data_IF_146188130888
#
_entry.id   IF_146188130888
#
_cell.length_a   1.000
_cell.length_b   1.000
_cell.length_c   1.000
_cell.angle_alpha   90.00
_cell.angle_beta   90.00
_cell.angle_gamma   90.00
#
_symmetry.space_group_name_H-M   'P 1'
#
loop_
_entity.id
_entity.type
_entity.pdbx_description
1 polymer ?
#
# COMPACT_ATOMS: atom_id res chain seq x y z
N UNK A 1 -1.98 22.46 4.51
CA UNK A 1 -2.86 21.55 4.74
C UNK A 1 -2.30 20.15 3.96
N UNK A 2 -2.49 18.89 4.70
CA UNK A 2 -1.95 18.13 3.40
C UNK A 2 -3.02 18.05 3.06
N UNK A 3 -2.71 17.46 1.67
CA UNK A 3 -3.11 17.06 -0.14
C UNK A 3 -2.62 15.68 0.02
N UNK A 4 -4.01 15.07 -0.73
CA UNK A 4 -3.87 13.59 -1.49
C UNK A 4 -4.09 13.43 -2.86
N UNK A 5 -3.26 13.31 -3.43
CA UNK A 5 -3.34 12.81 -5.20
C UNK A 5 -3.88 11.77 -5.51
N UNK A 6 -5.33 11.14 -5.18
CA UNK A 6 -5.37 9.57 -5.45
C UNK A 6 -5.48 9.78 -7.55
N UNK A 7 -4.23 8.39 -7.46
CA UNK A 7 -4.06 8.11 -9.09
C UNK A 7 -3.82 6.73 -8.91
N UNK A 8 -4.32 6.07 -10.40
CA UNK A 8 -3.39 4.77 -10.73
C UNK A 8 -2.85 4.92 -11.71
N UNK A 9 -1.40 4.18 -11.76
CA UNK A 9 -0.33 3.71 -12.29
C UNK A 9 -0.81 2.57 -12.99
N UNK A 10 -0.97 2.62 -14.19
CA UNK A 10 -1.04 1.29 -14.87
C UNK A 10 0.31 0.06 -15.08
N UNK A 11 1.20 0.83 -15.26
CA UNK A 11 2.05 -0.11 -14.97
C UNK A 11 2.83 -0.52 -13.89
N UNK A 12 2.62 -0.13 -12.54
CA UNK A 12 2.55 -0.56 -11.55
C UNK A 12 1.59 -1.74 -10.80
N UNK A 13 -0.16 -1.16 -11.55
CA UNK A 13 -1.28 -2.58 -11.27
C UNK A 13 -0.95 -3.63 -12.57
N UNK A 14 -0.62 -3.03 -13.34
CA UNK A 14 0.24 -4.46 -14.44
C UNK A 14 1.15 -5.47 -13.64
N UNK A 15 2.13 -4.99 -13.16
CA UNK A 15 3.36 -5.49 -12.50
C UNK A 15 2.68 -6.07 -11.22
N UNK A 16 2.01 -5.54 -10.66
CA UNK A 16 1.60 -6.45 -9.42
C UNK A 16 0.53 -7.50 -9.58
N UNK A 17 -0.33 -7.43 -10.40
CA UNK A 17 -1.09 -8.10 -11.29
C UNK A 17 -0.55 -9.67 -11.63
N UNK A 18 0.88 -9.13 -12.54
CA UNK A 18 1.64 -10.39 -13.64
C UNK A 18 2.36 -11.40 -12.71
N UNK A 19 2.74 -10.34 -10.54
CA UNK A 19 3.43 -10.99 -10.38
C UNK A 19 2.62 -11.75 -8.82
N UNK A 20 1.72 -11.70 -8.96
CA UNK A 20 0.75 -11.91 -7.52
C UNK A 20 -0.41 -13.00 -8.49
N UNK A 21 -0.55 -13.38 -9.19
CA UNK A 21 -2.12 -13.76 -9.63
C UNK A 21 -1.88 -15.63 -8.92
N UNK A 22 -0.42 -15.93 -8.58
CA UNK A 22 0.25 -17.48 -7.96
C UNK A 22 -0.80 -17.33 -6.69
N UNK A 23 -0.67 -16.33 -5.62
CA UNK A 23 -1.07 -15.70 -4.28
C UNK A 23 -2.33 -15.68 -4.33
N UNK A 24 -3.08 -15.11 -5.43
CA UNK A 24 -4.67 -14.46 -5.48
C UNK A 24 -5.41 -15.91 -5.40
N UNK A 25 -4.79 -17.12 -6.54
CA UNK A 25 -5.28 -18.19 -6.87
C UNK A 25 -5.44 -19.18 -5.08
N UNK A 26 -5.04 -18.83 -4.40
CA UNK A 26 -4.88 -19.75 -3.00
C UNK A 26 -6.58 -18.84 -2.15
N UNK A 27 -6.95 -17.55 -2.86
CA UNK A 27 -7.93 -17.45 -1.58
C UNK A 27 -9.61 -17.72 -2.07
N UNK A 28 -10.60 -17.01 -0.86
CA UNK A 28 -11.86 -17.42 -1.44
C UNK A 28 -12.67 -17.28 -2.65
N UNK A 29 -13.90 -17.80 -2.92
CA UNK A 29 -14.27 -18.45 -4.22
C UNK A 29 -14.78 -16.49 -4.97
N UNK A 30 -14.91 -15.47 -4.32
CA UNK A 30 -14.77 -14.65 -5.56
C UNK A 30 -13.57 -13.77 -5.78
N UNK A 31 -12.11 -14.14 -5.14
CA UNK A 31 -10.72 -13.85 -5.78
C UNK A 31 -10.53 -15.10 -6.85
N UNK A 32 -11.11 -16.30 -7.25
CA UNK A 32 -10.90 -17.30 -7.74
C UNK A 32 -11.43 -17.24 -9.16
N UNK A 33 -12.29 -16.47 -9.38
CA UNK A 33 -12.66 -15.57 -10.88
C UNK A 33 -11.41 -14.79 -10.93
N UNK A 34 -10.79 -13.96 -10.78
CA UNK A 34 -10.39 -13.07 -10.52
C UNK A 34 -9.03 -13.61 -11.03
N UNK A 35 -8.50 -14.55 -9.84
CA UNK A 35 -7.30 -15.37 -10.35
C UNK A 35 -7.17 -16.36 -11.34
N UNK A 36 -8.58 -16.90 -11.92
CA UNK A 36 -8.56 -17.52 -13.35
C UNK A 36 -8.24 -16.55 -14.28
N UNK A 37 -8.82 -15.73 -14.31
CA UNK A 37 -8.51 -14.73 -15.54
C UNK A 37 -7.29 -14.07 -15.31
N UNK A 38 -6.27 -13.51 -14.02
CA UNK A 38 -4.89 -13.52 -13.79
C UNK A 38 -4.13 -15.02 -14.29
N UNK A 39 -4.10 -15.87 -14.39
CA UNK A 39 -3.74 -16.96 -14.33
C UNK A 39 -3.56 -17.41 -16.38
N UNK A 40 -4.59 -16.77 -17.40
CA UNK A 40 -4.69 -17.09 -17.89
C UNK A 40 -3.75 -16.14 -19.07
N UNK A 41 -3.71 -14.44 -18.53
CA UNK A 41 -3.20 -13.73 -18.77
C UNK A 41 -1.89 -13.64 -18.50
N UNK A 42 -1.32 -14.68 -17.47
CA UNK A 42 0.33 -14.71 -17.05
C UNK A 42 0.02 -16.26 -18.17
N UNK A 43 -0.50 -17.24 -18.43
CA UNK A 43 -0.01 -18.15 -19.51
C UNK A 43 0.00 -17.44 -20.78
N UNK A 44 -0.73 -16.53 -21.30
CA UNK A 44 -0.41 -15.89 -22.15
C UNK A 44 0.88 -15.33 -22.74
N UNK A 45 1.19 -14.47 -21.47
CA UNK A 45 2.44 -13.81 -21.34
C UNK A 45 4.04 -14.82 -21.40
N UNK A 46 3.82 -15.85 -20.46
CA UNK A 46 4.48 -16.84 -20.80
C UNK A 46 4.76 -17.71 -22.04
N UNK A 47 3.91 -17.76 -22.90
CA UNK A 47 3.65 -18.56 -24.16
C UNK A 47 4.51 -17.88 -25.13
N UNK A 48 4.36 -16.35 -24.93
CA UNK A 48 4.21 -15.09 -26.54
C UNK A 48 6.13 -15.13 -25.86
N UNK A 49 6.36 -14.58 -24.49
CA UNK A 49 7.68 -13.70 -24.34
C UNK A 49 8.49 -14.49 -23.52
N UNK A 50 8.39 -16.06 -22.93
CA UNK A 50 9.14 -16.72 -22.17
C UNK A 50 10.98 -16.77 -22.62
N UNK A 51 10.87 -16.19 -24.02
CA UNK A 51 12.18 -16.38 -24.45
C UNK A 51 12.68 -15.15 -24.67
N UNK A 52 11.79 -13.89 -24.78
CA UNK A 52 12.39 -12.16 -24.20
C UNK A 52 12.64 -12.41 -22.43
N UNK A 53 14.11 -11.94 -23.03
CA UNK A 53 15.25 -11.28 -21.34
C UNK A 53 14.35 -9.99 -21.09
N UNK A 54 13.49 -9.14 -21.64
CA UNK A 54 12.68 -8.14 -21.00
C UNK A 54 11.53 -8.54 -20.20
N UNK A 55 11.15 -9.98 -20.51
CA UNK A 55 9.86 -10.67 -19.71
C UNK A 55 10.05 -10.39 -18.50
N UNK A 56 11.42 -10.56 -18.16
CA UNK A 56 11.89 -11.16 -16.49
C UNK A 56 12.50 -9.93 -16.03
N UNK A 57 12.35 -8.91 -16.48
CA UNK A 57 11.96 -7.49 -15.24
C UNK A 57 10.97 -6.98 -15.47
N UNK A 58 9.70 -7.71 -15.78
CA UNK A 58 8.39 -7.16 -15.64
C UNK A 58 8.12 -8.47 -14.75
N UNK A 59 7.84 -9.95 -15.13
CA UNK A 59 7.83 -11.34 -14.22
C UNK A 59 8.76 -11.73 -13.81
N UNK A 60 8.87 -11.41 -12.11
CA UNK A 60 10.18 -11.75 -11.22
C UNK A 60 9.96 -13.48 -10.87
N UNK A 61 10.51 -13.99 -11.77
CA UNK A 61 10.38 -15.38 -11.75
C UNK A 61 11.23 -16.23 -10.70
N UNK A 62 12.20 -15.50 -9.78
CA UNK A 62 12.97 -15.39 -9.35
C UNK A 62 14.21 -15.31 -10.07
N UNK A 63 15.34 -15.38 -9.04
CA UNK A 63 17.37 -14.58 -9.24
C UNK A 63 17.83 -15.53 -10.97
N UNK A 64 17.33 -16.65 -10.80
CA UNK A 64 17.72 -17.24 -12.17
C UNK A 64 17.53 -17.07 -13.66
N UNK A 65 16.53 -16.55 -13.53
CA UNK A 65 15.67 -16.12 -14.66
C UNK A 65 15.95 -14.81 -15.36
N UNK A 66 15.77 -13.32 -13.99
CA UNK A 66 16.82 -12.06 -13.95
C UNK A 66 18.34 -12.11 -14.60
N UNK A 67 18.85 -13.77 -14.06
CA UNK A 67 20.37 -13.49 -14.26
C UNK A 67 20.61 -14.06 -15.48
N UNK A 68 19.43 -14.59 -16.12
CA UNK A 68 19.30 -15.14 -17.24
C UNK A 68 19.20 -13.90 -18.14
N UNK A 69 18.24 -13.00 -18.30
CA UNK A 69 18.11 -12.12 -18.94
C UNK A 69 19.37 -11.01 -19.29
N UNK A 70 19.64 -10.55 -17.87
CA UNK A 70 20.92 -9.93 -17.61
C UNK A 70 22.09 -10.44 -18.69
N UNK A 71 22.11 -11.85 -18.31
CA UNK A 71 23.66 -12.43 -18.71
C UNK A 71 22.96 -12.85 -20.99
N UNK A 72 21.80 -12.86 -21.19
CA UNK A 72 21.44 -12.78 -22.25
C UNK A 72 21.67 -11.24 -23.10
N UNK A 73 21.47 -10.12 -21.94
CA UNK A 73 21.20 -8.75 -22.83
C UNK A 73 23.21 -8.32 -22.90
N UNK A 74 23.56 -8.80 -21.61
CA UNK A 74 25.47 -8.46 -22.21
C UNK A 74 25.73 -9.54 -22.73
N UNK A 75 25.76 -10.15 -22.82
CA UNK A 75 26.57 -11.96 -23.54
C UNK A 75 26.38 -11.91 -24.70
N UNK A 76 24.82 -11.52 -25.41
CA UNK A 76 24.27 -12.17 -27.08
C UNK A 76 24.95 -11.08 -27.80
N UNK A 77 25.30 -10.22 -27.77
CA UNK A 77 26.20 -9.55 -28.74
C UNK A 77 27.55 -8.45 -28.53
N UNK A 78 28.52 -8.79 -28.37
CA UNK A 78 29.64 -8.16 -28.01
C UNK A 78 29.94 -7.13 -29.07
N UNK A 79 29.40 -7.38 -30.39
CA UNK A 79 29.80 -6.59 -31.74
C UNK A 79 28.26 -5.19 -31.66
N UNK A 80 27.23 -5.35 -30.41
CA UNK A 80 26.14 -4.22 -30.89
C UNK A 80 26.79 -3.39 -29.66
N UNK A 81 26.46 -1.61 -29.84
CA UNK A 81 26.80 -0.72 -28.49
C UNK A 81 25.62 -1.47 -28.29
N UNK A 82 26.33 -0.85 -26.69
CA UNK A 82 25.60 -1.15 -25.63
C UNK A 82 24.12 -0.34 -25.56
N UNK A 83 24.32 1.00 -25.79
CA UNK A 83 22.92 1.93 -26.28
C UNK A 83 22.20 1.59 -26.59
N UNK A 84 22.63 0.56 -27.96
CA UNK A 84 21.32 -0.14 -29.10
C UNK A 84 20.12 -1.05 -28.64
N UNK A 85 20.86 -2.23 -27.29
CA UNK A 85 21.04 -2.91 -26.64
C UNK A 85 19.59 -2.35 -25.68
N UNK A 86 20.14 -1.18 -25.23
CA UNK A 86 19.40 -0.84 -23.69
C UNK A 86 17.33 -0.43 -24.91
N UNK A 87 18.03 0.34 -25.81
CA UNK A 87 16.82 0.82 -26.67
C UNK A 87 16.14 -0.42 -26.81
N UNK A 88 16.25 -1.84 -27.20
CA UNK A 88 15.47 -2.97 -27.52
C UNK A 88 14.99 -3.14 -26.82
N UNK A 89 15.68 -3.34 -25.15
CA UNK A 89 14.78 -4.35 -24.13
C UNK A 89 13.28 -3.32 -23.46
N UNK A 90 13.95 -1.79 -23.90
CA UNK A 90 12.80 -0.66 -23.61
C UNK A 90 11.70 -0.72 -24.36
N UNK A 91 11.96 -1.21 -25.80
CA UNK A 91 10.74 -1.34 -26.58
C UNK A 91 10.07 -2.74 -26.37
N UNK A 92 10.97 -3.48 -26.11
CA UNK A 92 10.45 -4.79 -26.22
C UNK A 92 9.13 -4.56 -24.47
N UNK A 93 9.95 -4.07 -23.42
CA UNK A 93 9.45 -3.90 -22.18
C UNK A 93 7.82 -3.31 -22.68
N UNK A 94 7.77 -2.02 -23.05
CA UNK A 94 6.65 -1.47 -23.68
C UNK A 94 5.82 -2.01 -24.72
N UNK A 95 5.87 -3.14 -25.30
CA UNK A 95 5.42 -4.22 -26.29
C UNK A 95 4.93 -5.22 -25.36
N UNK A 96 5.36 -5.76 -24.35
CA UNK A 96 4.47 -6.59 -23.45
C UNK A 96 3.88 -5.54 -22.48
N UNK A 97 3.94 -4.51 -21.88
CA UNK A 97 2.70 -3.65 -21.30
C UNK A 97 1.90 -3.37 -22.30
N UNK A 98 2.04 -3.33 -23.67
CA UNK A 98 0.89 -3.20 -24.35
C UNK A 98 -0.01 -4.28 -24.42
N UNK A 99 0.87 -5.52 -24.63
CA UNK A 99 -0.39 -6.56 -24.68
C UNK A 99 -0.70 -6.96 -23.66
N UNK A 100 -0.40 -6.82 -21.85
CA UNK A 100 -1.12 -6.82 -20.85
C UNK A 100 -2.23 -5.35 -21.04
N UNK A 101 -2.07 -4.64 -21.22
CA UNK A 101 -3.19 -3.58 -21.49
C UNK A 101 -4.20 -3.56 -22.45
N UNK A 102 -4.04 -4.40 -23.63
CA UNK A 102 -4.46 -4.78 -24.41
C UNK A 102 -5.23 -6.16 -24.22
N UNK A 103 -5.53 -6.31 -23.00
CA UNK A 103 -5.89 -8.19 -22.69
C UNK A 103 -7.11 -7.59 -21.90
N UNK A 104 -7.78 -8.46 -22.28
CA UNK A 104 -9.36 -8.71 -21.65
C UNK A 104 -9.59 -8.49 -19.88
N UNK A 105 -8.49 -9.61 -19.42
CA UNK A 105 -8.35 -9.55 -18.57
C UNK A 105 -7.96 -8.73 -17.34
N UNK A 106 -6.95 -7.41 -18.10
CA UNK A 106 -6.15 -6.63 -17.10
C UNK A 106 -7.40 -5.11 -17.41
N UNK A 107 -8.09 -5.31 -18.30
CA UNK A 107 -9.06 -4.03 -18.56
C UNK A 107 -10.14 -4.16 -17.65
N UNK A 108 -10.39 -5.35 -17.24
CA UNK A 108 -11.61 -5.71 -16.23
C UNK A 108 -10.79 -5.03 -14.50
N UNK A 109 -9.77 -5.59 -14.59
CA UNK A 109 -9.39 -5.07 -13.46
C UNK A 109 -9.37 -3.62 -13.44
N UNK A 110 -8.82 -3.05 -14.50
CA UNK A 110 -8.40 -1.43 -14.67
C UNK A 110 -9.71 -0.79 -14.22
N UNK A 111 -10.79 -1.49 -14.77
CA UNK A 111 -12.19 -0.92 -14.45
C UNK A 111 -12.43 -0.82 -12.59
N UNK A 112 -12.16 -2.05 -12.82
CA UNK A 112 -12.78 -2.51 -10.92
C UNK A 112 -11.19 -1.30 -10.01
N UNK A 113 -10.92 -1.38 -10.64
CA UNK A 113 -9.51 -0.20 -9.41
C UNK A 113 -9.78 1.00 -9.63
N UNK A 114 -10.51 1.29 -11.17
CA UNK A 114 -10.96 2.85 -10.68
C UNK A 114 -11.97 2.79 -10.34
N UNK A 115 -13.03 2.13 -10.29
CA UNK A 115 -14.36 2.41 -9.43
C UNK A 115 -14.40 2.31 -7.78
N UNK A 116 -12.87 1.01 -7.63
CA UNK A 116 -12.36 1.39 -5.97
C UNK A 116 -11.30 2.64 -5.99
N UNK A 117 -10.74 3.37 -6.82
CA UNK A 117 -10.58 4.73 -6.75
C UNK A 117 -11.32 5.91 -6.16
N UNK A 118 -12.58 5.49 -6.62
CA UNK A 118 -13.67 6.79 -6.70
C UNK A 118 -14.20 6.70 -5.13
N UNK A 119 -14.08 5.16 -4.84
CA UNK A 119 -14.70 4.68 -3.60
C UNK A 119 -14.00 5.01 -2.81
N UNK A 120 -12.55 4.92 -2.50
CA UNK A 120 -11.71 5.36 -1.22
C UNK A 120 -11.63 7.05 -1.75
N UNK A 121 -11.58 7.69 -2.28
CA UNK A 121 -11.52 9.07 -2.64
C UNK A 121 -12.72 9.77 -2.11
N UNK A 122 -13.83 8.91 -2.59
CA UNK A 122 -15.10 9.72 -2.29
C UNK A 122 -15.03 9.50 -0.41
N UNK A 123 -14.64 8.23 0.19
CA UNK A 123 -15.18 7.68 1.94
C UNK A 123 -13.70 9.02 2.51
N UNK A 124 -12.75 9.10 1.70
CA UNK A 124 -11.35 10.32 2.46
C UNK A 124 -11.64 11.48 2.63
N UNK A 125 -13.08 11.81 1.24
CA UNK A 125 -13.14 13.51 1.47
C UNK A 125 -14.20 13.51 2.48
N UNK A 126 -15.04 13.01 2.67
CA UNK A 126 -16.23 12.80 3.93
C UNK A 126 -15.70 12.93 5.19
N UNK A 127 -14.22 12.11 5.11
CA UNK A 127 -13.89 12.03 6.86
C UNK A 127 -13.17 12.75 6.43
N UNK A 128 -12.36 13.27 5.60
CA UNK A 128 -10.42 14.33 5.74
C UNK A 128 -10.17 15.20 7.08
N UNK A 129 -11.56 15.97 7.18
CA UNK A 129 -11.70 17.26 8.04
C UNK A 129 -11.48 16.45 9.78
N UNK A 130 -12.40 15.77 9.65
CA UNK A 130 -12.95 15.07 11.03
C UNK A 130 -11.26 14.43 11.36
N UNK A 131 -10.67 13.68 10.11
CA UNK A 131 -9.38 12.87 10.74
C UNK A 131 -8.05 13.83 10.92
N UNK A 132 -7.78 15.03 9.98
CA UNK A 132 -6.77 15.82 10.43
C UNK A 132 -7.29 17.15 11.47
N UNK A 133 -8.69 16.93 12.11
CA UNK A 133 -8.50 17.76 12.82
C UNK A 133 -8.27 16.86 14.52
N UNK A 134 -8.81 15.54 14.71
CA UNK A 134 -8.52 14.41 15.58
C UNK A 134 -6.82 14.01 15.34
N UNK A 135 -6.50 13.96 14.02
CA UNK A 135 -4.38 14.09 14.49
C UNK A 135 -3.92 15.59 14.99
N UNK A 136 -4.39 16.19 14.67
CA UNK A 136 -3.87 17.54 15.05
C UNK A 136 -4.39 17.48 16.45
N UNK A 137 -5.16 17.44 17.06
CA UNK A 137 -5.74 17.19 18.63
C UNK A 137 -4.66 16.37 19.43
N UNK A 138 -4.81 14.57 18.57
CA UNK A 138 -3.69 14.15 19.56
C UNK A 138 -2.17 14.05 19.31
N UNK A 139 -1.61 14.42 18.25
CA UNK A 139 -0.32 14.88 18.20
C UNK A 139 0.03 16.05 18.74
N UNK A 140 -1.04 17.11 19.21
CA UNK A 140 -1.04 17.77 20.18
C UNK A 140 -0.02 19.27 19.10
N UNK A 141 -0.23 18.99 18.29
CA UNK A 141 0.24 20.00 17.52
C UNK A 141 -0.29 20.58 15.53
N UNK A 142 -0.02 22.04 15.13
CA UNK A 142 -0.68 21.64 13.73
C UNK A 142 0.18 20.74 13.03
N UNK A 143 -1.07 20.20 11.50
CA UNK A 143 -0.28 19.04 10.69
C UNK A 143 0.58 20.20 9.71
N UNK A 144 1.70 19.35 9.49
CA UNK A 144 2.72 19.82 7.96
C UNK A 144 1.89 19.83 6.66
N UNK A 145 2.63 20.96 6.04
CA UNK A 145 1.81 21.36 5.01
C UNK A 145 2.81 19.96 3.60
N UNK A 146 2.28 18.96 3.66
CA UNK A 146 2.69 18.34 2.63
C UNK A 146 1.59 17.67 1.67
N UNK A 147 2.35 17.20 0.37
CA UNK A 147 1.54 16.74 -0.79
C UNK A 147 1.75 15.19 -0.56
N UNK A 148 1.01 14.42 -0.54
CA UNK A 148 0.96 12.77 -0.24
C UNK A 148 0.18 12.35 -1.82
N UNK A 149 0.94 11.17 -2.24
CA UNK A 149 0.54 10.66 -3.75
C UNK A 149 0.17 9.30 -2.87
N UNK A 150 -1.24 8.93 -3.92
CA UNK A 150 -1.66 7.43 -3.20
C UNK A 150 -1.86 6.62 -4.65
N UNK A 151 -0.93 5.92 -4.89
CA UNK A 151 -1.16 4.89 -5.80
C UNK A 151 -2.42 3.94 -5.24
N UNK A 152 -3.67 3.51 -5.81
CA UNK A 152 -4.68 3.20 -5.87
C UNK A 152 -4.30 1.85 -6.62
N UNK A 153 -4.24 0.75 -6.06
CA UNK A 153 -4.60 -0.41 -6.80
C UNK A 153 -5.46 -1.29 -6.66
N UNK A 154 -5.87 -2.42 -7.22
CA UNK A 154 -6.81 -3.32 -6.66
C UNK A 154 -6.67 -3.72 -5.63
N UNK A 155 -8.24 -4.35 -4.86
CA UNK A 155 -8.39 -4.17 -3.42
C UNK A 155 -8.07 -5.33 -2.76
N UNK A 156 -7.94 -6.44 -3.88
CA UNK A 156 -7.89 -7.96 -3.31
C UNK A 156 -6.22 -8.09 -3.61
N UNK A 157 -5.65 -6.82 -4.19
CA UNK A 157 -4.14 -7.16 -3.54
C UNK A 157 -3.12 -7.02 -2.34
N UNK A 158 -4.49 -6.53 -1.36
CA UNK A 158 -4.42 -6.51 -0.26
C UNK A 158 -2.97 -5.44 0.33
N UNK A 159 -2.98 -3.97 -0.51
CA UNK A 159 -1.40 -3.62 0.06
C UNK A 159 -2.14 -2.03 0.89
N UNK A 160 -1.37 -2.39 2.03
CA UNK A 160 -1.60 -0.49 2.24
C UNK A 160 0.41 -0.50 3.22
N UNK A 161 0.92 0.15 2.20
CA UNK A 161 2.17 1.09 3.07
C UNK A 161 2.50 2.01 2.38
N UNK A 162 3.21 2.75 2.88
CA UNK A 162 3.91 4.38 2.91
C UNK A 162 5.84 4.40 2.17
N UNK A 163 5.93 4.64 1.05
CA UNK A 163 7.17 4.98 0.99
C UNK A 163 7.55 6.27 0.98
N UNK A 164 8.03 6.26 2.49
CA UNK A 164 8.67 7.73 3.55
C UNK A 164 9.32 8.88 2.53
N UNK A 165 9.93 7.93 1.55
CA UNK A 165 11.28 9.31 0.99
C UNK A 165 10.51 10.01 0.30
N UNK A 166 9.08 9.36 -0.81
CA UNK A 166 8.48 9.96 -1.90
C UNK A 166 7.35 10.21 -1.38
N UNK A 167 6.74 10.57 -0.28
CA UNK A 167 5.21 10.90 0.35
C UNK A 167 4.28 10.14 -0.11
N UNK A 168 4.65 8.75 -0.94
CA UNK A 168 3.54 8.08 -1.13
C UNK A 168 2.92 7.01 -0.41
N UNK A 169 1.68 6.50 -0.70
CA UNK A 169 1.17 5.66 -0.19
C UNK A 169 0.65 4.52 -1.52
N UNK A 170 0.63 3.30 -1.04
CA UNK A 170 0.72 2.68 -2.20
C UNK A 170 -0.87 1.82 -1.18
N UNK A 171 -2.07 1.73 -2.13
CA UNK A 171 -3.41 1.23 -0.75
C UNK A 171 -4.14 0.65 -2.05
N UNK A 172 -4.76 -0.63 -1.72
CA UNK A 172 -5.96 -1.47 -2.08
C UNK A 172 -6.26 -2.68 -1.05
N UNK A 173 -7.52 -2.13 -0.59
CA UNK A 173 -7.85 -3.36 0.51
C UNK A 173 -9.14 -3.27 0.77
N UNK A 174 -9.83 -4.60 0.44
CA UNK A 174 -10.95 -4.98 0.91
C UNK A 174 -11.79 -4.05 2.06
N UNK A 175 -13.42 -3.41 2.00
CA UNK A 175 -13.46 -2.88 3.20
C UNK A 175 -14.33 -3.86 3.68
N UNK A 176 -13.47 -4.08 4.93
CA UNK A 176 -13.44 -4.99 6.12
C UNK A 176 -14.32 -4.55 6.70
N UNK A 177 -14.56 -3.17 7.08
CA UNK A 177 -15.46 -2.46 7.76
C UNK A 177 -15.52 -1.42 7.88
N UNK A 178 -16.63 -0.50 8.47
CA UNK A 178 -16.75 0.57 7.80
C UNK A 178 -16.13 1.96 7.99
N UNK A 179 -15.68 2.60 6.96
CA UNK A 179 -14.59 3.53 7.18
C UNK A 179 -12.93 2.75 7.14
N UNK A 180 -12.96 1.58 6.62
CA UNK A 180 -11.95 0.80 6.85
C UNK A 180 -10.64 1.62 5.98
N UNK A 181 -10.72 2.29 4.66
CA UNK A 181 -9.94 2.97 3.73
C UNK A 181 -9.55 3.84 4.63
N UNK A 182 -10.51 4.81 5.08
CA UNK A 182 -10.08 5.99 6.05
C UNK A 182 -9.14 6.10 6.92
N UNK A 183 -9.48 5.13 7.66
CA UNK A 183 -8.64 4.84 9.25
C UNK A 183 -7.25 4.21 8.66
N UNK A 184 -6.77 3.56 7.84
CA UNK A 184 -5.96 3.04 7.15
C UNK A 184 -5.21 3.94 6.26
N UNK A 185 -5.44 4.82 5.85
CA UNK A 185 -4.93 5.86 4.99
C UNK A 185 -4.63 6.99 6.08
N UNK A 186 -5.18 7.09 7.46
CA UNK A 186 -4.29 7.84 8.14
C UNK A 186 -3.65 7.15 9.04
N UNK A 187 -3.55 5.50 8.80
CA UNK A 187 -2.26 5.10 9.20
C UNK A 187 -0.84 5.10 8.79
N UNK A 188 -1.16 5.37 7.36
CA UNK A 188 -0.26 5.67 6.76
C UNK A 188 0.35 7.07 6.47
N UNK A 189 -0.73 8.18 6.24
CA UNK A 189 -0.47 9.47 6.56
C UNK A 189 0.39 9.65 8.07
N UNK A 190 0.16 8.82 9.24
CA UNK A 190 0.96 9.18 10.41
C UNK A 190 1.81 8.66 10.33
N UNK A 191 2.54 7.55 10.06
CA UNK A 191 3.57 7.22 9.02
C UNK A 191 4.81 8.22 8.88
N UNK A 192 4.25 8.87 7.79
CA UNK A 192 4.53 9.84 6.73
C UNK A 192 4.84 11.46 7.67
N UNK A 193 3.95 11.66 9.02
CA UNK A 193 4.03 12.52 10.00
C UNK A 193 5.48 12.15 10.58
N UNK A 194 5.46 11.28 11.43
CA UNK A 194 5.90 10.56 12.11
C UNK A 194 7.75 10.76 11.80
N UNK A 195 8.24 9.98 9.96
CA UNK A 195 9.41 10.54 9.23
C UNK A 195 9.61 12.18 9.25
N UNK A 196 8.73 12.76 9.28
CA UNK A 196 8.97 14.03 8.65
C UNK A 196 8.69 14.81 10.68
N UNK A 197 8.26 14.42 11.15
CA UNK A 197 8.99 14.85 12.65
C UNK A 197 9.92 13.83 13.33
N UNK A 198 10.83 13.21 12.19
CA UNK A 198 12.15 12.75 12.73
C UNK A 198 11.65 11.78 14.16
N UNK A 199 10.42 11.45 14.42
CA UNK A 199 10.70 10.37 15.15
C UNK A 199 10.87 9.18 14.58
N UNK A 200 11.51 8.67 15.14
CA UNK A 200 12.79 7.05 14.58
C UNK A 200 10.82 5.96 14.39
N UNK A 201 11.12 5.14 13.63
CA UNK A 201 10.40 4.45 13.06
C UNK A 201 10.33 2.85 13.79
N UNK A 202 10.13 2.70 14.74
CA UNK A 202 10.05 1.14 15.39
C UNK A 202 9.37 0.20 15.74
N UNK A 203 9.23 -0.70 16.45
CA UNK A 203 7.82 -1.34 16.90
C UNK A 203 7.17 0.03 18.05
N UNK A 204 7.95 0.64 18.73
CA UNK A 204 7.70 1.41 19.58
C UNK A 204 6.10 2.35 19.63
N UNK A 205 6.64 2.93 17.87
CA UNK A 205 6.35 4.08 17.20
C UNK A 205 5.69 3.67 16.86
N UNK A 206 5.20 2.70 15.82
CA UNK A 206 4.19 1.53 15.08
C UNK A 206 2.82 1.17 15.97
N UNK A 207 3.01 0.71 17.04
CA UNK A 207 2.44 0.25 18.28
C UNK A 207 1.39 1.68 18.43
N UNK A 208 2.47 2.67 18.55
CA UNK A 208 1.32 3.72 18.95
C UNK A 208 0.81 4.44 17.61
N UNK A 209 0.85 4.38 16.38
CA UNK A 209 0.64 4.69 15.40
C UNK A 209 -0.90 3.63 15.53
N UNK A 210 -0.86 2.66 15.41
CA UNK A 210 -2.02 1.66 15.34
C UNK A 210 -2.80 2.24 16.73
N UNK A 211 -2.70 2.15 17.76
CA UNK A 211 -3.08 3.29 19.22
C UNK A 211 -3.72 4.26 18.62
N UNK A 212 -3.32 5.54 17.71
CA UNK A 212 -4.02 6.73 17.41
C UNK A 212 -4.69 6.25 16.37
N UNK A 213 -4.42 4.70 15.43
CA UNK A 213 -5.34 5.46 14.12
C UNK A 213 -6.16 3.82 14.03
N UNK A 214 -5.62 2.89 14.10
CA UNK A 214 -6.26 1.78 13.67
C UNK A 214 -7.28 1.37 15.33
N UNK A 215 -6.99 2.17 16.33
CA UNK A 215 -7.90 2.01 17.25
C UNK A 215 -8.55 3.04 17.60
N UNK A 216 -8.35 4.37 18.27
CA UNK A 216 -8.83 5.47 18.64
C UNK A 216 -9.35 5.83 17.77
N UNK A 217 -8.66 6.39 16.37
CA UNK A 217 -9.38 6.96 15.50
C UNK A 217 -10.66 6.44 14.55
N UNK A 218 -10.39 4.79 14.42
CA UNK A 218 -11.44 4.44 14.05
C UNK A 218 -12.46 4.16 15.06
N UNK A 219 -12.78 3.92 16.37
CA UNK A 219 -13.98 3.81 17.55
C UNK A 219 -14.30 5.50 17.23
N UNK A 220 -13.63 6.39 17.42
CA UNK A 220 -14.34 8.05 17.35
C UNK A 220 -15.44 8.07 15.85
N UNK A 221 -14.13 7.71 14.87
CA UNK A 221 -15.01 8.11 13.22
C UNK A 221 -16.00 7.24 13.49
N UNK A 222 -16.14 6.11 13.73
CA UNK A 222 -17.35 4.92 13.76
C UNK A 222 -18.54 4.90 14.76
N UNK A 223 -18.06 5.81 16.25
CA UNK A 223 -18.60 6.35 17.31
C UNK A 223 -19.04 4.91 18.09
N UNK A 224 -18.26 3.92 18.11
CA UNK A 224 -18.56 2.69 18.22
C UNK A 224 -17.83 1.51 18.06
N UNK A 225 -17.52 0.21 18.75
CA UNK A 225 -15.94 -0.45 18.99
C UNK A 225 -15.13 -0.68 20.32
N UNK A 226 -14.23 -1.43 19.78
CA UNK A 226 -13.35 -1.33 21.17
C UNK A 226 -11.74 -1.50 20.66
N UNK A 227 -10.90 -0.98 21.97
CA UNK A 227 -9.66 -1.22 21.28
C UNK A 227 -9.56 -2.73 21.32
N UNK A 228 -8.74 -3.00 19.90
CA UNK A 228 -7.88 -4.17 19.36
C UNK A 228 -9.07 -5.10 18.77
N UNK A 229 -10.30 -4.76 18.58
CA UNK A 229 -11.54 -5.56 18.03
C UNK A 229 -12.43 -5.22 17.01
N UNK A 230 -12.93 -5.02 15.63
CA UNK A 230 -14.09 -4.45 15.22
C UNK A 230 -14.95 -5.74 15.31
N UNK A 231 -16.14 -5.84 15.91
CA UNK A 231 -16.84 -7.12 15.52
C UNK A 231 -16.20 -8.17 16.34
N UNK A 232 -16.01 -9.53 15.12
CA UNK A 232 -15.04 -10.74 15.25
C UNK A 232 -13.42 -10.13 15.10
N UNK A 233 -13.25 -9.10 14.01
CA UNK A 233 -12.15 -8.94 13.42
C UNK A 233 -11.15 -8.44 14.33
N UNK A 234 -9.87 -8.61 14.33
CA UNK A 234 -8.62 -8.60 15.19
C UNK A 234 -8.25 -7.19 14.25
N UNK A 235 -7.93 -6.05 14.76
CA UNK A 235 -7.59 -4.83 14.44
C UNK A 235 -6.01 -5.05 14.71
N UNK A 236 -5.46 -3.95 13.61
CA UNK A 236 -3.57 -3.60 14.03
C UNK A 236 -3.14 -5.23 13.93
N UNK A 237 -1.69 -5.32 14.27
CA UNK A 237 -0.59 -5.97 13.99
C UNK A 237 -0.34 -7.11 15.02
N UNK A 238 -1.19 -8.34 15.05
CA UNK A 238 -0.58 -9.73 15.83
C UNK A 238 0.48 -9.44 16.75
N UNK A 239 1.72 -9.04 16.32
CA UNK A 239 2.93 -9.09 16.54
C UNK A 239 3.26 -7.79 17.65
N UNK A 240 2.64 -6.87 17.88
CA UNK A 240 2.74 -5.29 18.50
C UNK A 240 1.64 -5.52 19.47
N UNK A 241 0.76 -6.75 19.26
CA UNK A 241 -0.47 -6.62 20.54
C UNK A 241 -0.23 -6.35 22.24
N UNK A 242 1.12 -7.07 21.92
CA UNK A 242 1.65 -7.20 23.60
C UNK A 242 2.23 -5.88 24.12
N UNK A 243 2.90 -5.42 23.59
CA UNK A 243 3.20 -3.87 23.40
C UNK A 243 1.82 -3.30 23.43
N UNK A 244 1.39 -2.74 22.64
CA UNK A 244 -0.09 -2.04 22.52
C UNK A 244 -1.05 -1.79 23.71
N UNK A 245 -1.13 -3.37 24.75
CA UNK A 245 -1.42 -3.51 25.64
C UNK A 245 -0.64 -2.78 26.78
N UNK A 246 0.27 -2.90 26.77
CA UNK A 246 1.04 -2.17 27.71
C UNK A 246 1.33 -0.73 27.55
N UNK A 247 1.09 0.15 25.78
CA UNK A 247 1.23 1.69 26.32
C UNK A 247 -0.28 1.80 27.00
N UNK A 248 -1.36 1.14 26.66
CA UNK A 248 -2.54 1.28 26.40
C UNK A 248 -2.93 2.10 27.80
N UNK A 249 -2.32 2.02 29.26
CA UNK A 249 -3.13 2.53 30.37
C UNK A 249 -2.44 4.35 29.98
N UNK A 250 -1.06 4.27 29.89
CA UNK A 250 -0.51 5.56 29.55
C UNK A 250 -1.12 5.83 28.15
N UNK A 251 -1.42 5.58 27.39
CA UNK A 251 -1.98 6.11 26.42
C UNK A 251 -3.39 6.68 26.11
N UNK A 252 -4.40 5.91 27.48
CA UNK A 252 -5.70 6.92 27.74
C UNK A 252 -5.52 8.12 28.88
N UNK A 253 -4.19 8.09 29.57
CA UNK A 253 -4.48 8.85 30.50
C UNK A 253 -3.62 10.61 29.73
N UNK A 254 -2.79 10.00 28.79
CA UNK A 254 -2.67 10.76 27.50
C UNK A 254 -3.61 11.49 26.62
N UNK A 255 -4.67 10.75 26.40
CA UNK A 255 -5.66 11.13 26.06
C UNK A 255 -6.93 12.16 26.66
N UNK A 256 -6.63 11.89 27.94
CA UNK A 256 -7.15 12.79 28.78
C UNK A 256 -6.51 14.15 29.40
N UNK A 257 -5.38 14.29 28.99
CA UNK A 257 -4.66 15.63 29.05
C UNK A 257 -5.29 16.54 27.99
N UNK A 258 -4.93 17.62 28.86
CA UNK A 258 -5.51 19.25 27.77
C UNK A 258 -4.18 19.44 27.03
N UNK A 259 -3.14 19.52 27.51
CA UNK A 259 -1.78 19.94 26.89
C UNK A 259 -0.78 18.80 26.28
N UNK A 260 -1.48 18.04 25.33
CA UNK A 260 -0.67 17.12 24.26
C UNK A 260 0.45 17.59 23.84
N UNK A 261 1.68 16.72 24.15
CA UNK A 261 3.15 16.61 23.68
C UNK A 261 3.26 15.41 23.24
N UNK A 262 3.33 14.50 22.00
CA UNK A 262 3.46 12.83 21.92
C UNK A 262 5.00 12.70 22.21
N UNK A 263 5.70 13.88 21.65
CA UNK A 263 7.50 13.55 21.52
C UNK A 263 7.61 13.67 23.07
N UNK A 264 7.27 14.69 24.05
CA UNK A 264 7.61 13.67 25.37
C UNK A 264 6.88 12.34 25.94
N UNK A 265 5.26 12.02 25.21
CA UNK A 265 5.20 10.90 25.90
C UNK A 265 6.08 9.82 25.49
N UNK A 266 6.02 9.77 24.26
CA UNK A 266 7.27 8.56 23.19
C UNK A 266 8.53 8.32 24.29
N UNK A 267 9.11 9.58 24.20
CA UNK A 267 10.01 9.47 25.56
C UNK A 267 10.15 9.08 26.91
N UNK A 268 8.43 8.84 27.45
CA UNK A 268 8.64 8.54 28.83
C UNK A 268 8.00 6.36 28.38
N UNK A 269 7.58 6.23 27.25
CA UNK A 269 7.17 4.80 26.70
C UNK A 269 8.59 4.18 26.63
N UNK A 270 10.06 4.90 27.01
CA UNK A 270 11.09 4.07 26.56
C UNK A 270 11.98 3.94 27.81
N UNK A 271 11.65 4.58 28.91
CA UNK A 271 11.71 4.13 30.11
C UNK A 271 11.49 3.08 30.48
#
# INVERSE_FOLDING_TARGET
MIKLDFQINKYYLAYLVVNQSNKLANQPSAELLLATKLKNLQKRLVKNYKNNPAYYFIYLAGYKYIKWAIEQIYLSDIEKSHNNQLEIISKDIQKIFQTIFNSQEFETILKETIEYKNFVEHQWNQNKSFVFNYLEEVLGKKLANLSIKIIIVHPVLNKGHAVLKQNLIVWGHNEDWQNYATVYLAHEITHILFNHYKIKLDNLSHALIELITDNELRIRLNQKGKYFREGRKHVGHPGLRQMEKQILPSWCEYLQNKKKNLSLFLNQLKK
#
